data_IF_871988718304
#
_entry.id   IF_871988718304
#
_cell.length_a   1.000
_cell.length_b   1.000
_cell.length_c   1.000
_cell.angle_alpha   90.00
_cell.angle_beta   90.00
_cell.angle_gamma   90.00
#
_symmetry.space_group_name_H-M   'P 1'
#
loop_
_entity.id
_entity.type
_entity.pdbx_description
1 polymer ?
#
# COMPACT_ATOMS: atom_id res chain seq x y z
N UNK A 1 -42.88 15.81 17.77
CA UNK A 1 -41.30 16.17 17.56
C UNK A 1 -41.74 15.27 16.29
N UNK A 2 -40.72 15.92 15.47
CA UNK A 2 -40.57 15.07 14.11
C UNK A 2 -39.62 14.26 13.95
N UNK A 3 -40.10 13.38 13.04
CA UNK A 3 -39.45 12.35 12.27
C UNK A 3 -38.23 12.36 11.21
N UNK A 4 -37.59 13.44 10.83
CA UNK A 4 -36.56 13.26 9.59
C UNK A 4 -35.59 14.36 10.01
N UNK A 5 -34.54 13.07 10.72
CA UNK A 5 -33.17 13.45 11.07
C UNK A 5 -32.58 13.12 9.74
N UNK A 6 -32.70 13.15 8.66
CA UNK A 6 -31.77 12.79 7.64
C UNK A 6 -30.03 12.70 8.24
N UNK A 7 -29.92 11.76 8.54
CA UNK A 7 -28.42 11.27 8.94
C UNK A 7 -27.45 11.48 8.06
N UNK A 8 -26.72 12.78 7.45
CA UNK A 8 -26.20 13.42 6.37
C UNK A 8 -24.65 12.86 7.00
N UNK A 9 -24.54 11.67 6.73
CA UNK A 9 -23.32 10.91 6.91
C UNK A 9 -21.65 11.74 6.00
N UNK A 10 -21.87 12.92 5.63
CA UNK A 10 -20.95 13.59 5.06
C UNK A 10 -20.78 15.09 5.95
N UNK A 11 -22.09 15.28 6.83
CA UNK A 11 -22.03 16.74 7.84
C UNK A 11 -21.44 16.19 9.03
N UNK A 12 -21.15 14.74 9.56
CA UNK A 12 -20.57 13.99 10.88
C UNK A 12 -19.28 13.86 10.11
N UNK A 13 -18.71 13.13 9.12
CA UNK A 13 -17.44 13.47 8.56
C UNK A 13 -17.18 14.72 8.70
N UNK A 14 -17.25 16.00 8.00
CA UNK A 14 -16.61 17.25 8.13
C UNK A 14 -16.66 17.40 10.08
N UNK A 15 -17.40 17.18 10.64
CA UNK A 15 -17.40 17.12 12.19
C UNK A 15 -16.48 16.56 12.78
N UNK A 16 -15.53 15.12 12.54
CA UNK A 16 -14.69 14.35 12.58
C UNK A 16 -13.57 14.49 12.02
N UNK A 17 -13.83 15.29 11.37
CA UNK A 17 -12.29 16.37 10.11
C UNK A 17 -12.01 17.28 11.45
N UNK A 18 -13.34 18.15 11.30
CA UNK A 18 -12.76 19.37 12.22
C UNK A 18 -12.47 18.75 13.87
N UNK A 19 -12.93 17.83 14.51
CA UNK A 19 -12.40 17.84 15.76
C UNK A 19 -10.82 17.50 15.15
N UNK A 20 -10.37 16.67 14.54
CA UNK A 20 -8.68 16.28 14.23
C UNK A 20 -7.76 17.68 13.65
N UNK A 21 -8.43 18.48 12.69
CA UNK A 21 -8.28 19.60 12.31
C UNK A 21 -8.16 20.94 13.30
N UNK A 22 -9.04 20.69 14.35
CA UNK A 22 -9.29 21.85 15.55
C UNK A 22 -8.00 21.05 16.60
N UNK A 23 -7.58 20.54 16.45
CA UNK A 23 -6.68 19.40 17.30
C UNK A 23 -5.56 19.53 16.59
N UNK A 24 -5.14 19.77 15.52
CA UNK A 24 -3.82 20.36 14.96
C UNK A 24 -3.93 21.55 14.68
N UNK A 25 -4.73 22.18 14.68
CA UNK A 25 -4.83 23.71 14.83
C UNK A 25 -4.57 24.66 16.36
N UNK A 26 -5.16 24.16 17.26
CA UNK A 26 -5.11 24.42 18.76
C UNK A 26 -3.26 24.05 18.68
N UNK A 27 -2.75 23.08 18.81
CA UNK A 27 -1.42 22.86 18.40
C UNK A 27 -0.30 23.78 17.51
N UNK A 28 -1.02 24.26 16.35
CA UNK A 28 -0.23 25.20 15.78
C UNK A 28 -0.42 26.46 16.38
N UNK A 29 -1.50 26.76 17.03
CA UNK A 29 -1.59 28.08 17.98
C UNK A 29 -1.07 28.17 19.05
N UNK A 30 -0.83 27.09 19.81
CA UNK A 30 -0.15 26.85 20.71
C UNK A 30 1.51 27.03 20.70
N UNK A 31 2.13 26.43 19.24
CA UNK A 31 3.11 26.95 19.14
C UNK A 31 3.60 27.99 18.79
N UNK A 32 2.57 28.93 17.78
CA UNK A 32 3.07 30.52 17.94
C UNK A 32 2.91 31.59 19.46
N UNK A 33 2.59 30.98 20.64
CA UNK A 33 2.67 31.55 21.61
C UNK A 33 3.86 31.38 22.21
N UNK A 34 4.71 32.50 23.22
CA UNK A 34 5.67 32.22 24.25
C UNK A 34 5.34 31.61 25.19
N UNK A 35 6.64 31.00 25.43
CA UNK A 35 6.75 29.72 26.21
C UNK A 35 5.70 29.74 27.73
N UNK A 36 5.71 30.88 27.79
CA UNK A 36 5.14 31.49 29.38
C UNK A 36 3.37 31.24 29.18
N UNK A 37 3.07 31.65 28.44
CA UNK A 37 1.93 31.77 28.24
C UNK A 37 1.26 30.38 27.39
N UNK A 38 2.31 29.75 26.87
CA UNK A 38 1.35 28.35 26.44
C UNK A 38 1.37 27.46 28.07
N UNK A 39 2.16 27.79 28.58
CA UNK A 39 2.51 26.65 29.57
C UNK A 39 0.90 27.33 30.48
N UNK A 40 0.23 28.46 30.73
CA UNK A 40 -0.92 29.33 31.66
C UNK A 40 -1.94 28.62 30.44
N UNK A 41 -1.93 29.05 29.13
CA UNK A 41 -3.27 28.20 28.46
C UNK A 41 -3.54 26.44 28.23
N UNK A 42 -2.05 25.59 28.19
CA UNK A 42 -2.48 24.22 28.71
C UNK A 42 -2.69 23.79 29.78
N UNK A 43 -2.00 24.73 31.02
CA UNK A 43 -2.90 24.16 32.37
C UNK A 43 -4.45 24.60 32.65
N UNK A 44 -4.52 25.68 31.71
CA UNK A 44 -6.36 25.78 32.05
C UNK A 44 -7.10 25.03 31.07
N UNK A 45 -6.62 24.18 29.95
CA UNK A 45 -7.34 23.51 29.39
C UNK A 45 -6.84 22.00 29.62
N UNK A 46 -6.08 21.84 30.85
CA UNK A 46 -5.61 20.45 31.19
C UNK A 46 -6.78 20.80 32.83
N UNK A 47 -6.81 21.81 33.35
CA UNK A 47 -7.83 21.87 34.58
C UNK A 47 -9.41 21.90 34.17
N UNK A 48 -9.26 22.31 32.96
CA UNK A 48 -10.81 22.43 32.52
C UNK A 48 -11.24 20.66 32.07
N UNK A 49 -10.29 20.28 31.05
CA UNK A 49 -10.72 18.81 31.17
C UNK A 49 -10.93 17.81 32.58
N UNK A 50 -9.92 18.36 33.86
CA UNK A 50 -9.70 17.36 34.65
C UNK A 50 -10.75 17.33 35.16
N UNK A 51 -11.29 19.15 35.36
CA UNK A 51 -12.96 18.83 36.08
C UNK A 51 -13.69 18.06 35.63
N UNK A 52 -13.83 18.31 34.28
CA UNK A 52 -15.29 17.85 33.31
C UNK A 52 -14.69 15.82 33.61
N UNK A 53 -13.34 15.44 34.06
CA UNK A 53 -13.14 14.08 33.78
C UNK A 53 -13.44 14.02 35.58
N UNK A 54 -13.31 14.67 36.67
CA UNK A 54 -13.44 14.94 38.00
C UNK A 54 -15.42 14.64 38.34
N UNK A 55 -15.76 15.65 37.78
CA UNK A 55 -17.71 14.90 37.39
C UNK A 55 -17.87 13.87 36.65
N UNK A 56 -17.20 13.31 36.19
CA UNK A 56 -17.25 11.89 35.42
C UNK A 56 -17.06 10.98 36.64
N UNK A 57 -16.00 10.96 36.73
CA UNK A 57 -15.47 10.00 37.90
C UNK A 57 -16.14 10.54 39.06
N UNK A 58 -16.28 11.21 39.73
CA UNK A 58 -17.07 11.51 41.00
C UNK A 58 -18.41 10.93 40.67
N UNK A 59 -19.10 10.80 40.14
CA UNK A 59 -20.33 10.08 40.23
C UNK A 59 -20.36 9.03 39.85
N UNK A 60 -19.19 8.25 39.52
CA UNK A 60 -19.46 6.60 39.50
C UNK A 60 -18.09 5.85 39.84
N UNK A 61 -18.06 6.42 41.14
CA UNK A 61 -16.42 5.68 42.19
C UNK A 61 -17.41 4.19 42.59
N UNK A 62 -17.49 3.11 42.24
CA UNK A 62 -18.47 2.12 42.62
C UNK A 62 -17.33 0.55 43.53
N UNK A 63 -15.75 1.38 43.76
CA UNK A 63 -14.82 0.60 43.62
C UNK A 63 -14.05 1.93 44.21
N UNK A 64 -12.71 2.09 45.34
CA UNK A 64 -11.89 2.76 45.55
C UNK A 64 -10.62 1.57 46.08
N UNK A 65 -9.57 2.46 46.09
CA UNK A 65 -8.35 1.59 46.35
C UNK A 65 -7.93 1.56 47.49
N UNK A 66 -7.44 1.47 48.47
CA UNK A 66 -6.62 1.49 49.27
C UNK A 66 -5.60 0.83 49.49
N UNK A 67 -4.06 1.31 50.10
CA UNK A 67 -3.31 0.75 50.13
C UNK A 67 -2.49 0.57 51.43
N UNK A 68 -2.49 -0.69 51.47
CA UNK A 68 -2.43 -1.13 53.12
C UNK A 68 -0.54 -1.67 53.23
N UNK A 69 0.12 -0.79 54.24
CA UNK A 69 1.25 -1.05 54.22
C UNK A 69 2.18 -0.89 52.63
N UNK A 70 1.48 0.40 52.02
CA UNK A 70 2.44 0.63 50.39
C UNK A 70 2.86 -0.68 49.55
N UNK A 71 2.24 -2.13 50.17
CA UNK A 71 3.05 -3.21 48.88
C UNK A 71 1.74 -3.68 48.36
N UNK A 72 0.73 -3.49 49.61
CA UNK A 72 -0.98 -4.41 49.03
C UNK A 72 -1.93 -3.93 48.62
N UNK A 73 -2.48 -3.37 47.20
CA UNK A 73 -3.88 -2.41 47.01
C UNK A 73 -4.60 -3.74 47.10
N UNK A 74 -5.44 -3.03 48.26
CA UNK A 74 -7.24 -3.69 48.68
C UNK A 74 -7.88 -2.86 48.42
N UNK A 75 -9.15 -3.34 47.10
CA UNK A 75 -10.14 -2.43 46.45
C UNK A 75 -10.85 -3.05 47.35
N UNK A 76 -11.81 -2.15 47.90
CA UNK A 76 -12.88 -2.13 48.61
C UNK A 76 -13.94 -1.61 47.76
N UNK A 77 -15.37 -2.25 47.39
CA UNK A 77 -16.36 -2.19 46.67
C UNK A 77 -17.11 -1.34 47.83
N UNK A 78 -18.10 -0.39 47.60
CA UNK A 78 -18.88 -0.06 47.92
C UNK A 78 -20.51 -0.30 47.64
N UNK A 79 -21.28 -1.60 47.90
CA UNK A 79 -22.14 -2.60 47.63
C UNK A 79 -23.44 -1.56 47.69
N UNK A 80 -23.05 -0.60 49.04
CA UNK A 80 -24.20 0.37 49.33
C UNK A 80 -24.98 1.16 48.35
N UNK A 81 -23.46 1.76 47.42
CA UNK A 81 -24.03 2.68 46.16
C UNK A 81 -24.50 1.66 44.99
N UNK A 82 -23.59 0.58 45.03
CA UNK A 82 -24.23 -0.04 43.83
C UNK A 82 -25.20 -0.92 43.49
N UNK A 83 -25.91 -0.93 45.05
CA UNK A 83 -27.47 -1.52 45.77
C UNK A 83 -28.58 -0.60 45.05
N UNK A 84 -27.93 1.19 45.31
CA UNK A 84 -29.09 2.21 45.34
C UNK A 84 -29.06 2.17 43.42
N UNK A 85 -28.23 2.36 42.70
CA UNK A 85 -28.02 2.34 41.35
C UNK A 85 -28.70 0.98 40.65
N UNK A 86 -28.70 -0.15 41.67
CA UNK A 86 -29.26 -1.13 40.77
C UNK A 86 -30.68 -1.26 40.45
N UNK A 87 -30.97 -0.55 39.34
CA UNK A 87 -32.50 -0.40 38.69
C UNK A 87 -32.43 -1.06 37.28
N UNK A 88 -33.55 -1.66 37.37
CA UNK A 88 -33.58 -2.68 35.60
C UNK A 88 -33.40 -1.60 34.41
N UNK A 89 -33.76 0.05 34.54
CA UNK A 89 -34.21 0.71 33.42
C UNK A 89 -32.50 1.04 33.27
N UNK A 90 -30.99 1.33 34.98
CA UNK A 90 -30.52 1.62 34.84
C UNK A 90 -28.88 0.11 34.23
N UNK A 91 -29.37 -0.49 34.20
CA UNK A 91 -29.05 -1.40 33.39
C UNK A 91 -29.11 -1.66 31.99
N UNK A 92 -30.57 -2.09 31.51
CA UNK A 92 -30.92 -1.90 29.99
C UNK A 92 -30.15 -0.45 29.34
N UNK A 93 -30.19 0.80 30.13
CA UNK A 93 -29.67 1.83 29.48
C UNK A 93 -28.06 1.36 29.23
N UNK A 94 -27.26 1.19 30.16
CA UNK A 94 -26.06 0.99 30.22
C UNK A 94 -25.67 -0.45 28.91
N UNK A 95 -26.25 -1.06 28.97
CA UNK A 95 -26.27 -2.39 28.23
C UNK A 95 -26.80 -1.64 26.81
N UNK A 96 -27.62 -0.53 26.36
CA UNK A 96 -27.64 -0.59 25.18
C UNK A 96 -26.49 0.76 24.89
N UNK A 97 -25.71 1.59 25.48
CA UNK A 97 -25.10 2.47 25.42
C UNK A 97 -23.54 1.87 25.12
N UNK A 98 -23.24 0.41 25.98
CA UNK A 98 -22.42 -0.29 25.16
C UNK A 98 -22.37 -1.22 23.99
N UNK A 99 -23.66 -1.14 23.74
CA UNK A 99 -23.83 -1.70 22.49
C UNK A 99 -23.83 -0.74 21.67
N UNK A 100 -24.23 0.53 21.36
CA UNK A 100 -24.18 1.62 20.74
C UNK A 100 -22.93 1.28 20.46
N UNK A 101 -21.93 2.05 21.42
CA UNK A 101 -21.09 2.43 21.76
C UNK A 101 -19.58 1.27 20.49
N UNK A 102 -19.75 -0.05 20.18
CA UNK A 102 -19.36 -0.66 20.06
C UNK A 102 -20.03 -1.14 18.80
N UNK A 103 -21.22 -1.12 17.91
CA UNK A 103 -21.76 -0.30 16.79
C UNK A 103 -21.28 0.86 16.08
N UNK A 104 -20.88 1.53 16.70
CA UNK A 104 -20.31 2.93 15.93
C UNK A 104 -18.78 2.85 15.74
N UNK A 105 -18.07 1.97 16.59
CA UNK A 105 -17.01 1.56 16.77
C UNK A 105 -16.44 0.52 15.24
N UNK A 106 -17.63 -0.61 15.20
CA UNK A 106 -17.40 -1.35 14.26
C UNK A 106 -17.55 -0.51 12.63
N UNK A 107 -18.41 0.65 13.08
CA UNK A 107 -19.11 0.93 11.36
C UNK A 107 -17.61 1.87 11.56
N UNK A 108 -17.00 2.67 12.24
CA UNK A 108 -15.30 3.58 12.00
C UNK A 108 -14.24 2.78 11.85
N UNK A 109 -14.58 1.19 11.81
CA UNK A 109 -13.42 0.41 11.75
C UNK A 109 -13.82 -0.07 10.30
N UNK A 110 -14.99 -0.33 9.67
CA UNK A 110 -15.67 -0.73 8.52
C UNK A 110 -14.91 0.58 7.40
N UNK A 111 -15.46 1.91 7.85
CA UNK A 111 -15.45 2.83 7.17
C UNK A 111 -13.51 3.12 6.94
N UNK A 112 -12.71 2.81 7.69
CA UNK A 112 -11.39 2.77 8.23
C UNK A 112 -10.73 1.65 6.97
N UNK A 113 -10.99 0.47 7.39
CA UNK A 113 -11.22 -0.63 6.12
C UNK A 113 -11.09 -0.05 4.76
N UNK A 114 -12.50 0.04 4.82
CA UNK A 114 -12.77 0.75 3.19
C UNK A 114 -12.21 1.52 2.40
N UNK A 115 -11.53 2.77 3.56
CA UNK A 115 -10.48 3.87 3.27
C UNK A 115 -9.06 3.39 2.88
N UNK A 116 -8.38 2.18 3.73
CA UNK A 116 -6.98 1.82 3.49
C UNK A 116 -7.13 0.53 1.58
N UNK A 117 -8.36 0.03 2.00
CA UNK A 117 -8.62 -0.63 0.20
C UNK A 117 -8.88 0.31 -0.87
N UNK A 118 -9.94 1.63 -0.45
CA UNK A 118 -9.59 2.52 -1.98
C UNK A 118 -8.39 3.35 -2.00
N UNK A 119 -7.54 3.89 -0.72
CA UNK A 119 -6.68 4.23 -1.11
C UNK A 119 -5.79 3.32 -1.79
N UNK A 120 -5.15 1.93 -1.43
CA UNK A 120 -4.81 1.32 -2.25
C UNK A 120 -4.59 1.10 -3.29
N UNK A 121 -6.15 0.86 -3.78
CA UNK A 121 -6.05 0.85 -5.17
C UNK A 121 -6.29 1.83 -5.96
N UNK A 122 -6.13 3.09 -5.44
CA UNK A 122 -5.80 4.65 -5.92
C UNK A 122 -4.02 4.55 -6.22
N UNK A 123 -3.21 4.47 -5.54
CA UNK A 123 -1.67 3.80 -4.97
C UNK A 123 -1.79 3.66 -6.06
N UNK A 124 -1.77 1.88 -6.63
CA UNK A 124 -1.86 1.01 -7.12
C UNK A 124 -2.06 1.12 -8.72
N UNK A 125 -2.91 2.00 -8.98
CA UNK A 125 -3.15 2.69 -10.11
C UNK A 125 -2.07 3.88 -10.45
N UNK A 126 -2.27 4.90 -9.58
CA UNK A 126 -0.84 5.92 -9.68
C UNK A 126 0.94 4.83 -9.73
N UNK A 127 1.01 4.39 -8.95
CA UNK A 127 2.18 3.27 -9.47
C UNK A 127 2.19 2.60 -10.53
N UNK A 128 1.27 1.90 -11.53
CA UNK A 128 1.45 1.48 -12.55
C UNK A 128 1.42 2.30 -13.59
N UNK A 129 0.89 3.72 -13.72
CA UNK A 129 1.25 4.87 -14.70
C UNK A 129 2.70 5.30 -14.12
N UNK A 130 3.11 5.17 -13.22
CA UNK A 130 4.63 5.80 -13.35
C UNK A 130 5.72 4.62 -14.04
N UNK A 131 5.40 3.08 -13.80
CA UNK A 131 6.32 2.63 -14.38
C UNK A 131 5.91 2.11 -15.84
N UNK A 132 4.77 2.68 -16.78
CA UNK A 132 4.32 2.69 -17.85
C UNK A 132 5.23 3.94 -18.37
N UNK A 133 5.77 4.60 -17.74
CA UNK A 133 6.49 5.91 -18.01
C UNK A 133 7.57 5.54 -17.99
N UNK A 134 8.05 5.05 -16.88
CA UNK A 134 9.93 4.22 -16.60
C UNK A 134 10.16 3.39 -17.95
N UNK A 135 9.04 2.40 -18.33
CA UNK A 135 9.21 1.42 -19.11
C UNK A 135 9.26 2.65 -20.70
N UNK A 136 8.91 3.18 -21.02
CA UNK A 136 8.89 3.85 -22.08
C UNK A 136 10.13 4.46 -22.24
N UNK A 137 10.43 5.50 -21.05
CA UNK A 137 11.96 6.30 -21.13
C UNK A 137 13.18 5.54 -21.11
N UNK A 138 13.05 4.09 -20.82
CA UNK A 138 14.51 3.57 -20.56
C UNK A 138 14.08 2.31 -21.62
N UNK A 139 13.01 2.49 -22.41
CA UNK A 139 13.30 1.38 -23.68
C UNK A 139 12.89 -0.01 -23.25
N UNK A 140 12.32 -0.34 -22.69
CA UNK A 140 12.12 -1.33 -21.58
C UNK A 140 10.86 -2.32 -21.65
N UNK A 141 10.47 -3.44 -21.72
CA UNK A 141 9.32 -4.20 -21.78
C UNK A 141 8.84 -4.09 -20.27
N UNK A 142 9.97 -3.86 -19.46
CA UNK A 142 9.27 -3.89 -17.92
C UNK A 142 10.79 -3.55 -16.83
N UNK A 143 11.01 -2.23 -16.94
CA UNK A 143 12.07 -1.46 -15.97
C UNK A 143 12.84 -2.19 -14.71
N UNK A 144 11.20 -3.26 -13.96
CA UNK A 144 11.62 -3.03 -12.49
C UNK A 144 12.46 -4.55 -13.23
N UNK A 145 11.88 -5.27 -13.86
CA UNK A 145 12.47 -7.05 -13.96
C UNK A 145 14.07 -6.69 -14.33
N UNK A 146 13.95 -5.62 -15.30
CA UNK A 146 15.73 -5.23 -15.75
C UNK A 146 16.53 -4.64 -14.83
N UNK A 147 15.69 -4.05 -14.00
CA UNK A 147 16.42 -3.61 -12.80
C UNK A 147 16.83 -5.13 -11.99
N UNK A 148 15.68 -5.94 -11.74
CA UNK A 148 16.19 -6.60 -10.84
C UNK A 148 17.28 -8.16 -11.54
N UNK A 149 17.16 -7.98 -12.73
CA UNK A 149 18.30 -8.76 -13.67
C UNK A 149 19.71 -8.76 -13.70
N UNK A 150 19.34 -6.73 -13.57
CA UNK A 150 20.90 -6.23 -13.26
C UNK A 150 21.43 -6.91 -11.77
N UNK A 151 20.58 -6.31 -11.10
CA UNK A 151 21.04 -6.63 -9.47
C UNK A 151 21.45 -8.08 -9.40
N UNK A 152 21.09 -8.70 -9.84
CA UNK A 152 20.95 -10.53 -9.37
C UNK A 152 21.90 -10.89 -10.53
N UNK A 153 22.64 -10.11 -11.57
CA UNK A 153 23.34 -10.65 -12.62
C UNK A 153 24.72 -11.51 -12.15
N UNK A 154 25.15 -11.56 -10.69
CA UNK A 154 26.22 -12.56 -10.64
C UNK A 154 26.03 -13.33 -9.58
N UNK A 155 24.85 -13.64 -9.41
CA UNK A 155 23.73 -14.91 -8.77
C UNK A 155 23.84 -15.96 -9.75
N UNK A 156 24.66 -17.09 -9.21
CA UNK A 156 24.50 -18.35 -9.95
C UNK A 156 23.45 -19.02 -9.80
N UNK A 157 23.04 -18.94 -7.86
CA UNK A 157 22.28 -19.40 -7.25
C UNK A 157 21.23 -19.52 -8.34
N UNK A 158 20.42 -18.13 -8.57
CA UNK A 158 18.97 -17.75 -8.68
C UNK A 158 18.73 -18.36 -10.19
N UNK A 159 20.03 -18.47 -10.59
CA UNK A 159 20.10 -18.71 -12.33
C UNK A 159 19.70 -20.47 -12.49
N UNK A 160 20.54 -21.01 -11.76
CA UNK A 160 19.96 -21.94 -11.23
C UNK A 160 18.70 -22.83 -10.51
N UNK A 161 17.82 -21.75 -9.84
CA UNK A 161 16.48 -21.52 -9.72
C UNK A 161 15.44 -21.47 -10.93
N UNK A 162 16.73 -20.22 -11.88
CA UNK A 162 15.33 -20.24 -13.05
C UNK A 162 15.38 -21.93 -13.85
N UNK A 163 16.21 -22.37 -14.13
CA UNK A 163 16.42 -23.46 -15.15
C UNK A 163 15.19 -24.42 -14.14
N UNK A 164 14.88 -24.48 -13.00
CA UNK A 164 14.62 -25.43 -12.48
C UNK A 164 13.30 -24.75 -12.13
N UNK A 165 12.60 -23.51 -12.71
CA UNK A 165 11.02 -22.75 -12.74
C UNK A 165 10.92 -23.46 -13.99
N UNK A 166 11.70 -22.93 -15.04
CA UNK A 166 11.24 -23.63 -16.50
C UNK A 166 10.87 -24.77 -16.95
N UNK A 167 11.87 -25.77 -16.09
CA UNK A 167 11.40 -27.19 -16.05
C UNK A 167 10.27 -27.19 -15.32
N UNK A 168 9.40 -26.55 -15.11
CA UNK A 168 8.25 -26.57 -14.32
C UNK A 168 7.20 -25.32 -14.48
N UNK A 169 7.12 -25.17 -15.75
CA UNK A 169 6.48 -24.43 -16.65
C UNK A 169 6.40 -23.18 -15.66
N UNK A 170 7.59 -22.33 -15.38
CA UNK A 170 7.49 -21.01 -14.25
C UNK A 170 6.49 -21.37 -13.42
N UNK A 171 6.07 -22.69 -12.91
CA UNK A 171 5.11 -22.47 -11.86
C UNK A 171 6.12 -22.27 -10.48
N UNK A 172 5.73 -21.02 -9.82
CA UNK A 172 6.22 -20.48 -8.81
C UNK A 172 5.79 -21.68 -7.50
N UNK A 173 4.95 -21.67 -7.69
CA UNK A 173 4.44 -22.77 -6.38
C UNK A 173 4.32 -24.16 -6.82
N UNK A 174 5.60 -24.83 -8.00
CA UNK A 174 6.08 -26.38 -8.31
C UNK A 174 5.62 -26.84 -7.07
N UNK A 175 6.48 -27.01 -6.22
CA UNK A 175 7.18 -27.45 -4.64
C UNK A 175 5.62 -27.67 -3.64
N UNK A 176 4.53 -27.15 -4.26
CA UNK A 176 3.22 -27.25 -3.11
C UNK A 176 2.38 -28.94 -4.13
N UNK A 177 3.14 -29.19 -5.59
CA UNK A 177 1.90 -29.78 -6.03
C UNK A 177 2.88 -31.37 -6.28
N UNK A 178 4.43 -31.35 -5.92
CA UNK A 178 5.10 -32.91 -5.61
C UNK A 178 5.15 -33.26 -4.57
N UNK A 179 5.13 -34.75 -3.97
CA UNK A 179 5.28 -35.12 -2.97
C UNK A 179 6.89 -34.96 -2.30
N UNK A 180 7.43 -34.96 -3.55
CA UNK A 180 9.24 -34.63 -2.42
C UNK A 180 9.68 -33.81 -1.98
N UNK A 181 8.71 -32.66 -2.03
CA UNK A 181 8.71 -31.42 -1.11
C UNK A 181 7.62 -31.13 0.29
N UNK A 182 6.86 -32.33 0.18
CA UNK A 182 5.71 -32.27 1.65
C UNK A 182 6.69 -32.12 2.68
N UNK A 183 7.95 -32.72 3.04
CA UNK A 183 8.34 -32.49 4.60
C UNK A 183 8.72 -31.48 4.85
N UNK A 184 8.81 -30.36 3.95
CA UNK A 184 9.26 -28.88 4.22
C UNK A 184 9.19 -28.44 5.29
N UNK A 185 9.73 -27.77 6.30
CA UNK A 185 9.00 -26.73 7.32
C UNK A 185 8.66 -25.41 6.58
N UNK A 186 7.42 -24.99 7.29
CA UNK A 186 6.71 -23.80 6.91
C UNK A 186 7.65 -22.62 6.61
N UNK A 187 8.80 -22.20 7.62
CA UNK A 187 9.74 -21.75 7.25
C UNK A 187 10.98 -21.46 5.55
N UNK A 188 11.12 -23.13 5.66
CA UNK A 188 11.74 -23.18 4.22
C UNK A 188 10.33 -23.18 3.11
N UNK A 189 9.76 -23.54 3.38
CA UNK A 189 8.25 -23.53 2.23
C UNK A 189 8.37 -21.79 1.60
N UNK A 190 8.42 -20.83 3.48
CA UNK A 190 8.39 -19.48 2.64
C UNK A 190 9.37 -18.76 1.74
N UNK A 191 11.13 -19.05 2.29
CA UNK A 191 12.22 -19.14 1.89
C UNK A 191 12.39 -19.40 0.05
N UNK A 192 11.98 -20.73 0.02
CA UNK A 192 11.48 -21.47 -1.31
C UNK A 192 10.30 -20.25 -1.93
N UNK A 193 9.08 -19.93 -1.78
CA UNK A 193 8.41 -19.52 -2.25
C UNK A 193 9.15 -18.13 -2.84
N UNK A 194 10.03 -17.21 -1.96
CA UNK A 194 10.68 -15.71 -2.09
C UNK A 194 11.79 -16.10 -3.05
N UNK A 195 12.74 -16.93 -3.23
CA UNK A 195 13.40 -17.28 -4.07
C UNK A 195 13.17 -17.68 -5.42
N UNK A 196 12.27 -18.40 -5.36
CA UNK A 196 11.07 -19.08 -6.76
C UNK A 196 10.58 -17.42 -7.00
N UNK A 197 9.69 -16.57 -6.87
CA UNK A 197 9.52 -15.31 -6.50
C UNK A 197 10.74 -14.58 -7.49
N UNK A 198 12.02 -14.19 -6.61
CA UNK A 198 12.78 -13.64 -7.32
C UNK A 198 13.09 -14.05 -8.51
N UNK A 199 13.29 -15.32 -8.79
CA UNK A 199 13.67 -15.94 -9.88
C UNK A 199 12.67 -15.60 -11.28
N UNK A 200 11.68 -16.06 -11.10
CA UNK A 200 10.40 -15.15 -11.91
C UNK A 200 10.39 -13.93 -12.26
N UNK A 201 10.82 -13.25 -11.69
CA UNK A 201 11.19 -11.89 -11.99
C UNK A 201 12.64 -11.47 -12.62
N UNK A 202 13.34 -12.28 -12.88
CA UNK A 202 14.02 -11.74 -13.79
C UNK A 202 13.98 -12.28 -15.50
N UNK A 203 14.35 -11.78 -16.31
CA UNK A 203 14.42 -11.94 -18.16
C UNK A 203 15.99 -13.14 -18.32
N UNK A 204 15.27 -13.79 -18.25
CA UNK A 204 16.12 -15.18 -18.97
C UNK A 204 15.84 -15.90 -20.45
N UNK A 205 16.60 -16.07 -21.61
CA UNK A 205 16.54 -17.26 -22.40
C UNK A 205 16.72 -18.20 -22.12
N UNK A 206 15.82 -19.17 -22.19
CA UNK A 206 16.36 -21.12 -21.90
C UNK A 206 15.71 -21.39 -23.21
N UNK A 207 16.77 -22.26 -23.00
CA UNK A 207 16.99 -23.58 -24.53
C UNK A 207 16.59 -24.88 -23.83
N UNK A 208 15.52 -25.48 -23.70
CA UNK A 208 15.63 -26.77 -23.64
C UNK A 208 15.79 -27.98 -24.76
N UNK A 209 16.94 -28.51 -24.37
CA UNK A 209 17.53 -29.93 -25.49
C UNK A 209 17.00 -31.26 -24.61
N UNK A 210 16.21 -31.73 -25.76
CA UNK A 210 16.05 -33.48 -25.40
C UNK A 210 16.80 -34.15 -25.88
N UNK A 211 17.63 -34.69 -24.88
CA UNK A 211 18.80 -35.56 -25.22
C UNK A 211 18.25 -37.09 -26.17
N UNK A 212 18.09 -37.02 -27.07
CA UNK A 212 18.87 -37.80 -28.44
C UNK A 212 17.67 -38.01 -29.84
N UNK A 213 18.41 -36.95 -30.54
CA UNK A 213 18.59 -37.51 -32.10
C UNK A 213 19.84 -37.81 -33.05
N UNK A 214 21.11 -37.77 -32.31
CA UNK A 214 22.25 -38.07 -33.16
C UNK A 214 22.56 -39.40 -32.89
N UNK A 215 22.33 -40.54 -33.60
CA UNK A 215 23.38 -41.43 -33.71
C UNK A 215 23.03 -42.64 -32.79
N UNK A 216 22.38 -43.86 -33.72
CA UNK A 216 22.41 -45.13 -33.19
C UNK A 216 23.86 -45.71 -32.90
N UNK A 217 23.66 -45.97 -31.65
CA UNK A 217 23.87 -47.77 -31.47
C UNK A 217 23.18 -48.25 -29.92
N UNK A 218 22.59 -49.50 -30.39
CA UNK A 218 22.33 -50.57 -29.19
C UNK A 218 22.82 -50.53 -28.34
N UNK A 219 22.72 -50.29 -26.88
CA UNK A 219 22.09 -51.11 -25.95
C UNK A 219 20.70 -50.77 -24.96
N UNK A 220 19.92 -51.85 -24.62
CA UNK A 220 18.71 -51.64 -23.53
C UNK A 220 19.38 -51.52 -22.28
N UNK A 221 18.39 -50.41 -21.64
CA UNK A 221 18.97 -50.25 -20.28
C UNK A 221 17.63 -49.62 -19.80
N UNK A 222 16.40 -49.56 -19.46
CA UNK A 222 15.28 -48.99 -19.31
C UNK A 222 15.29 -48.35 -17.94
N UNK A 223 15.19 -47.46 -18.01
CA UNK A 223 15.49 -46.22 -16.93
C UNK A 223 14.50 -44.85 -17.71
N UNK A 224 13.17 -44.61 -16.91
CA UNK A 224 12.66 -43.77 -17.66
C UNK A 224 12.62 -42.48 -17.11
N UNK A 225 13.13 -41.56 -17.27
CA UNK A 225 13.34 -40.06 -17.06
C UNK A 225 14.03 -39.64 -18.40
N UNK A 226 13.37 -39.29 -19.26
CA UNK A 226 14.14 -38.66 -20.93
C UNK A 226 14.61 -37.25 -19.73
N UNK A 227 16.02 -36.97 -19.45
CA UNK A 227 16.64 -35.89 -18.73
C UNK A 227 16.58 -34.47 -19.76
N UNK A 228 15.38 -33.96 -20.06
CA UNK A 228 15.87 -32.70 -20.77
C UNK A 228 16.94 -31.70 -19.90
N UNK A 229 17.87 -31.24 -20.67
CA UNK A 229 18.70 -30.66 -19.93
C UNK A 229 17.91 -28.91 -20.19
N UNK A 230 17.76 -28.08 -19.72
CA UNK A 230 17.92 -26.78 -19.84
C UNK A 230 19.10 -26.31 -19.50
N UNK A 231 19.36 -25.35 -20.28
CA UNK A 231 20.02 -24.11 -20.33
C UNK A 231 20.07 -22.93 -20.66
N UNK A 232 20.03 -22.14 -19.21
CA UNK A 232 19.33 -20.54 -18.95
C UNK A 232 20.49 -19.56 -19.14
N UNK A 233 20.23 -18.37 -19.98
CA UNK A 233 21.30 -17.50 -20.49
C UNK A 233 20.44 -16.34 -19.67
N UNK A 234 21.12 -15.25 -19.42
CA UNK A 234 20.85 -14.04 -18.50
C UNK A 234 20.61 -13.08 -20.36
N UNK A 235 19.27 -12.16 -19.99
CA UNK A 235 19.09 -11.62 -21.34
C UNK A 235 19.99 -10.23 -20.76
N UNK A 236 20.89 -9.71 -21.80
CA UNK A 236 22.03 -8.83 -21.67
C UNK A 236 21.12 -7.35 -22.32
N UNK A 237 20.81 -7.51 -23.61
CA UNK A 237 20.26 -6.32 -24.67
C UNK A 237 20.20 -4.85 -23.89
N UNK A 238 19.40 -4.83 -22.26
CA UNK A 238 18.51 -3.72 -22.00
C UNK A 238 19.54 -2.76 -21.70
N UNK A 239 19.32 -1.31 -21.57
CA UNK A 239 19.78 -0.52 -21.72
C UNK A 239 21.18 -0.13 -20.01
N UNK A 240 20.10 -0.63 -18.96
CA UNK A 240 21.39 -1.55 -17.61
C UNK A 240 22.12 -1.65 -17.99
N UNK A 241 22.42 -2.64 -18.50
CA UNK A 241 23.87 -3.42 -19.21
C UNK A 241 24.96 -3.03 -20.29
N UNK A 242 24.18 -2.37 -21.09
CA UNK A 242 24.83 -1.45 -22.22
C UNK A 242 25.71 -0.24 -21.35
N UNK A 243 24.69 0.27 -20.24
CA UNK A 243 25.28 1.50 -19.83
C UNK A 243 26.86 0.71 -18.91
N UNK A 244 26.41 -0.28 -18.04
CA UNK A 244 27.39 -1.23 -17.07
C UNK A 244 28.91 -1.52 -18.52
N UNK A 245 28.49 -1.81 -19.47
CA UNK A 245 29.69 -2.03 -20.10
C UNK A 245 30.53 -0.78 -20.42
N UNK A 246 29.39 0.27 -20.58
CA UNK A 246 30.35 1.39 -21.16
C UNK A 246 31.15 1.65 -19.74
N UNK A 247 30.47 2.17 -18.70
CA UNK A 247 31.47 2.56 -17.01
C UNK A 247 32.44 1.34 -17.27
N UNK A 248 32.11 0.24 -17.40
CA UNK A 248 33.38 -0.75 -17.28
C UNK A 248 34.28 -0.50 -17.62
N UNK A 249 34.58 0.17 -18.95
CA UNK A 249 35.34 0.23 -19.99
C UNK A 249 36.35 1.66 -19.30
N UNK A 250 34.99 2.74 -19.02
CA UNK A 250 35.96 3.95 -18.63
C UNK A 250 36.51 4.21 -17.19
N UNK A 251 35.88 3.63 -16.70
CA UNK A 251 36.55 3.46 -14.89
C UNK A 251 36.57 1.83 -14.49
N UNK A 252 37.50 1.47 -15.04
CA UNK A 252 37.82 -0.44 -14.96
C UNK A 252 38.46 -0.25 -12.75
N UNK A 253 38.49 0.88 -12.42
CA UNK A 253 39.10 1.28 -10.80
C UNK A 253 37.83 0.73 -9.91
N UNK A 254 37.14 1.46 -10.65
CA UNK A 254 35.57 1.03 -9.57
C UNK A 254 35.23 0.01 -9.03
N UNK A 255 35.70 -1.21 -9.52
CA UNK A 255 35.35 -2.49 -8.86
C UNK A 255 34.02 -3.11 -9.27
N UNK A 256 33.60 -4.38 -9.37
CA UNK A 256 32.07 -4.83 -9.74
C UNK A 256 30.79 -4.10 -8.77
N UNK A 257 31.25 -4.36 -7.43
CA UNK A 257 30.10 -3.85 -6.87
C UNK A 257 29.76 -2.18 -6.82
N UNK A 258 30.71 -1.65 -6.95
CA UNK A 258 30.69 -0.14 -6.60
C UNK A 258 30.72 0.30 -8.40
N UNK A 259 30.92 -0.59 -9.37
CA UNK A 259 30.26 0.14 -10.95
C UNK A 259 28.84 -0.43 -10.82
N UNK A 260 28.41 -1.42 -10.19
CA UNK A 260 26.90 -2.00 -9.87
C UNK A 260 25.86 -0.81 -9.72
N UNK A 261 26.37 -0.28 -8.00
CA UNK A 261 25.42 0.67 -7.61
C UNK A 261 25.55 1.57 -8.34
N UNK A 262 26.46 1.96 -8.70
CA UNK A 262 26.46 3.50 -9.96
C UNK A 262 25.64 3.91 -10.70
N UNK A 263 26.17 2.64 -11.71
CA UNK A 263 24.84 2.27 -12.66
C UNK A 263 23.68 2.75 -12.59
N UNK A 264 23.40 1.19 -11.41
CA UNK A 264 22.22 1.36 -10.70
C UNK A 264 20.91 2.30 -10.42
N UNK A 265 22.06 3.32 -9.51
CA UNK A 265 21.74 4.80 -9.40
C UNK A 265 21.22 5.88 -10.07
N UNK A 266 22.67 5.74 -11.34
CA UNK A 266 22.10 6.70 -12.36
C UNK A 266 20.69 6.22 -13.18
N UNK A 267 20.89 4.97 -13.73
CA UNK A 267 19.43 4.63 -14.26
C UNK A 267 17.91 4.57 -13.38
N UNK A 268 18.02 4.48 -12.16
CA UNK A 268 17.04 5.09 -11.80
C UNK A 268 16.58 6.67 -11.20
N UNK A 269 17.79 6.97 -10.99
CA UNK A 269 17.44 8.68 -11.34
C UNK A 269 16.82 8.79 -12.78
N UNK A 270 17.73 8.56 -13.99
CA UNK A 270 17.09 8.99 -15.38
C UNK A 270 16.06 8.59 -15.85
N UNK A 271 15.17 7.05 -14.84
CA UNK A 271 13.85 7.16 -15.08
C UNK A 271 12.97 8.06 -14.12
N UNK A 272 13.24 8.22 -13.33
CA UNK A 272 12.63 8.72 -12.27
C UNK A 272 12.49 10.41 -12.74
N UNK A 273 14.01 10.73 -13.23
CA UNK A 273 13.98 12.41 -13.85
C UNK A 273 13.08 12.57 -14.71
N UNK A 274 12.75 11.09 -15.76
CA UNK A 274 12.06 11.01 -16.95
C UNK A 274 10.30 11.43 -16.59
N UNK A 275 10.52 10.36 -15.50
CA UNK A 275 8.99 10.61 -15.11
C UNK A 275 8.58 12.00 -14.55
N UNK A 276 9.09 12.33 -14.14
CA UNK A 276 8.65 13.66 -13.67
C UNK A 276 8.79 14.56 -14.24
N UNK A 277 9.09 14.78 -15.72
CA UNK A 277 8.90 15.62 -16.92
C UNK A 277 8.07 14.99 -17.55
N UNK A 278 7.92 14.10 -18.28
CA UNK A 278 6.71 13.36 -18.85
C UNK A 278 5.40 13.61 -17.90
N UNK A 279 5.19 13.24 -16.59
CA UNK A 279 3.74 13.79 -15.63
C UNK A 279 3.81 15.84 -15.98
N UNK A 280 4.72 16.19 -16.35
CA UNK A 280 4.46 18.01 -15.88
C UNK A 280 4.13 18.04 -17.40
N UNK A 281 4.34 17.51 -18.71
CA UNK A 281 3.82 17.52 -19.52
C UNK A 281 2.39 16.64 -19.97
N UNK A 282 2.37 15.73 -19.51
CA UNK A 282 0.85 15.08 -19.36
C UNK A 282 -0.08 16.24 -18.96
N UNK A 283 0.45 16.72 -17.80
CA UNK A 283 -0.20 17.86 -16.99
C UNK A 283 -0.72 18.91 -17.62
N UNK A 284 0.46 20.12 -18.43
CA UNK A 284 -0.02 20.68 -19.12
C UNK A 284 -0.55 20.08 -20.23
N UNK A 285 -1.06 19.50 -21.13
CA UNK A 285 -1.40 18.83 -21.85
C UNK A 285 -2.97 18.81 -21.67
N UNK A 286 -3.10 18.08 -20.14
CA UNK A 286 -4.63 17.54 -19.95
C UNK A 286 -5.09 19.07 -19.18
N UNK A 287 -4.39 19.64 -18.37
CA UNK A 287 -5.28 21.38 -18.35
C UNK A 287 -5.53 21.90 -19.58
N UNK A 288 -4.93 22.01 -20.37
CA UNK A 288 -5.04 22.25 -22.01
C UNK A 288 -5.97 21.84 -22.41
N UNK A 289 -6.66 20.85 -22.59
CA UNK A 289 -6.89 19.83 -23.33
C UNK A 289 -8.76 20.09 -22.20
N UNK A 290 -8.63 20.09 -20.99
CA UNK A 290 -9.91 20.77 -20.04
C UNK A 290 -10.98 21.98 -20.82
N UNK A 291 -9.88 23.00 -20.41
CA UNK A 291 -9.79 24.09 -20.95
C UNK A 291 -10.81 23.89 -21.86
N UNK A 292 -9.83 23.13 -23.20
CA UNK A 292 -10.65 23.44 -24.45
C UNK A 292 -12.05 22.88 -24.36
N UNK A 293 -12.23 21.69 -23.95
CA UNK A 293 -13.45 20.96 -23.93
C UNK A 293 -14.37 21.55 -22.70
N UNK A 294 -14.07 22.30 -21.78
CA UNK A 294 -14.77 22.97 -20.83
C UNK A 294 -15.57 24.29 -21.80
N UNK A 295 -14.92 24.41 -23.02
CA UNK A 295 -14.87 25.89 -23.84
C UNK A 295 -16.19 25.10 -25.17
N UNK A 296 -15.89 24.23 -25.40
CA UNK A 296 -16.97 23.11 -26.31
C UNK A 296 -17.99 23.05 -26.10
N UNK A 297 -18.07 22.67 -24.70
CA UNK A 297 -19.44 22.22 -23.78
C UNK A 297 -19.95 23.56 -23.37
N UNK A 298 -19.79 24.60 -23.28
CA UNK A 298 -20.05 25.78 -23.62
C UNK A 298 -20.78 26.12 -24.20
N UNK A 299 -20.04 26.38 -25.58
CA UNK A 299 -20.47 26.60 -26.83
C UNK A 299 -21.63 25.67 -27.29
N UNK A 300 -21.85 23.88 -27.38
CA UNK A 300 -22.68 22.85 -27.61
C UNK A 300 -23.96 23.46 -26.52
N UNK A 301 -23.78 23.93 -25.05
CA UNK A 301 -24.81 24.03 -24.10
C UNK A 301 -25.47 25.67 -24.69
N UNK A 302 -24.90 26.58 -25.09
CA UNK A 302 -24.75 27.89 -26.24
C UNK A 302 -25.53 27.73 -27.13
N UNK A 303 -25.47 26.60 -27.88
CA UNK A 303 -26.15 26.17 -29.35
C UNK A 303 -27.51 25.67 -28.63
N UNK A 304 -27.43 24.43 -28.00
CA UNK A 304 -28.46 24.02 -27.66
C UNK A 304 -29.98 24.94 -27.44
N UNK A 305 -29.51 25.69 -26.42
CA UNK A 305 -30.39 26.83 -25.45
C UNK A 305 -30.51 27.51 -27.01
N UNK A 306 -30.21 28.18 -27.61
CA UNK A 306 -30.37 28.84 -28.78
C UNK A 306 -31.52 27.92 -29.73
N UNK A 307 -31.32 26.97 -30.16
CA UNK A 307 -31.79 25.60 -30.98
C UNK A 307 -33.39 25.42 -30.57
N UNK A 308 -33.41 25.38 -28.74
CA UNK A 308 -34.46 25.60 -27.99
C UNK A 308 -35.32 26.42 -28.07
N UNK A 309 -34.86 27.60 -28.01
CA UNK A 309 -35.47 28.75 -28.27
C UNK A 309 -35.98 28.98 -29.22
N UNK A 310 -35.40 28.76 -30.32
CA UNK A 310 -35.56 29.05 -31.91
C UNK A 310 -36.69 28.07 -32.18
N UNK A 311 -36.98 27.12 -31.66
CA UNK A 311 -37.95 26.12 -32.26
C UNK A 311 -39.46 26.15 -31.38
N UNK A 312 -38.71 26.72 -30.03
CA UNK A 312 -40.39 26.60 -28.92
C UNK A 312 -40.92 27.90 -29.97
N UNK A 313 -40.15 28.89 -30.17
CA UNK A 313 -40.50 30.21 -30.84
C UNK A 313 -40.83 30.05 -31.89
N UNK A 314 -41.29 28.99 -33.18
CA UNK A 314 -41.82 28.73 -34.18
C UNK A 314 -43.02 27.78 -34.24
N UNK A 315 -43.16 27.23 -32.94
CA UNK A 315 -44.51 26.22 -32.56
C UNK A 315 -45.84 27.02 -31.97
N UNK A 316 -45.18 28.40 -31.19
CA UNK A 316 -46.19 29.43 -30.49
C UNK A 316 -46.68 30.39 -31.90
#
# INVERSE_FOLDING_TARGET
>A
MDPNIDIDIFRDLDASFIELFHRAQLQTHLEHLPPTEREEQLNNLLSQRDLLNSHHHQQTQYYHIHWIFSYVPFIILNFDQIWRDFSWRAFWARTVDVVTSAMIMAVRALRFTTFIIGSGVYFQGVVRRLFVFCDVITFSDNFIRDMFTYILRDSQDILDQCILLERHSRNVFYFLQYDEYNDLSSLQVLQLAYRNLLASLINVECITYSPNSTGTTTTTSSSSSTATTTSCKILTDTLVFKLSSVFQDFFPALGSTGLKLITLWIYISYALIGDIVCLNILLFVSYNLINRFMGYKQMFQGLKDILWNSLFKFIL
#
